data_IF_480411328569
#
_entry.id   IF_480411328569
#
_cell.length_a   1.000
_cell.length_b   1.000
_cell.length_c   1.000
_cell.angle_alpha   90.00
_cell.angle_beta   90.00
_cell.angle_gamma   90.00
#
_symmetry.space_group_name_H-M   'P 1'
#
loop_
_entity.id
_entity.type
_entity.pdbx_description
1 polymer ?
#
# COMPACT_ATOMS: atom_id res chain seq x y z
N UNK A 1 -2.55 -19.75 -20.47
CA UNK A 1 -1.51 -20.48 -21.29
C UNK A 1 -1.32 -19.85 -22.77
N UNK A 2 0.10 -19.01 -22.84
CA UNK A 2 0.30 -18.54 -24.29
C UNK A 2 1.56 -19.99 -24.98
N UNK A 3 1.15 -19.77 -26.07
CA UNK A 3 2.12 -20.79 -27.16
C UNK A 3 2.74 -19.96 -27.54
N UNK A 4 4.20 -20.03 -27.25
CA UNK A 4 5.47 -19.66 -27.25
C UNK A 4 6.30 -19.89 -28.61
N UNK A 5 6.04 -21.02 -29.19
CA UNK A 5 6.32 -21.55 -30.44
C UNK A 5 6.65 -22.96 -30.61
N UNK A 6 7.25 -23.54 -31.55
CA UNK A 6 7.27 -24.75 -32.28
C UNK A 6 8.20 -25.25 -32.22
N UNK A 7 9.04 -26.45 -31.99
CA UNK A 7 10.02 -27.06 -32.20
C UNK A 7 10.07 -28.31 -33.10
N UNK A 8 10.57 -28.11 -33.99
CA UNK A 8 10.54 -29.26 -35.09
C UNK A 8 11.55 -30.23 -34.87
N UNK A 9 11.21 -31.20 -33.87
CA UNK A 9 12.30 -32.23 -33.81
C UNK A 9 13.69 -33.28 -34.37
N UNK A 10 12.79 -32.97 -35.59
CA UNK A 10 14.10 -33.32 -36.94
C UNK A 10 15.21 -32.62 -37.72
N UNK A 11 14.77 -30.64 -37.69
CA UNK A 11 14.62 -30.21 -38.24
C UNK A 11 15.48 -29.06 -37.58
N UNK A 12 15.41 -28.75 -35.98
CA UNK A 12 16.25 -27.84 -35.45
C UNK A 12 17.28 -28.43 -34.54
N UNK A 13 18.29 -27.90 -34.51
CA UNK A 13 19.53 -28.40 -33.70
C UNK A 13 19.07 -27.92 -32.43
N UNK A 14 19.38 -28.65 -31.57
CA UNK A 14 19.80 -28.72 -29.90
C UNK A 14 20.18 -27.42 -29.46
N UNK A 15 21.37 -26.92 -29.83
CA UNK A 15 21.79 -25.09 -29.69
C UNK A 15 20.89 -24.11 -30.11
N UNK A 16 20.42 -24.58 -31.17
CA UNK A 16 19.36 -23.55 -31.67
C UNK A 16 17.60 -23.94 -30.65
N UNK A 17 17.35 -24.85 -30.42
CA UNK A 17 16.43 -24.96 -29.38
C UNK A 17 16.92 -24.60 -28.01
N UNK A 18 17.89 -24.82 -27.46
CA UNK A 18 18.14 -24.42 -26.14
C UNK A 18 18.28 -22.80 -26.54
N UNK A 19 18.55 -21.98 -27.30
CA UNK A 19 18.20 -20.73 -27.52
C UNK A 19 17.42 -19.96 -27.58
N UNK A 20 16.61 -20.54 -28.01
CA UNK A 20 15.39 -20.15 -28.33
C UNK A 20 14.35 -20.07 -26.88
N UNK A 21 14.50 -21.81 -26.33
CA UNK A 21 14.06 -21.85 -24.55
C UNK A 21 14.57 -20.93 -24.11
N UNK A 22 15.78 -20.29 -23.71
CA UNK A 22 16.79 -19.56 -23.15
C UNK A 22 15.81 -17.93 -23.40
N UNK A 23 15.48 -17.63 -24.61
CA UNK A 23 14.92 -16.52 -25.20
C UNK A 23 13.56 -16.27 -24.34
N UNK A 24 12.73 -17.06 -24.67
CA UNK A 24 11.52 -16.79 -24.08
C UNK A 24 11.48 -17.35 -22.54
N UNK A 25 12.35 -17.69 -21.92
CA UNK A 25 12.32 -17.91 -20.34
C UNK A 25 12.44 -16.36 -19.77
N UNK A 26 13.89 -15.75 -20.57
CA UNK A 26 13.79 -14.29 -19.92
C UNK A 26 13.10 -13.49 -20.00
N UNK A 27 12.20 -13.19 -21.94
CA UNK A 27 11.27 -12.80 -21.92
C UNK A 27 10.25 -12.91 -20.77
N UNK A 28 9.62 -14.31 -20.59
CA UNK A 28 8.55 -14.39 -19.29
C UNK A 28 8.75 -13.92 -17.83
N UNK A 29 10.50 -14.11 -17.47
CA UNK A 29 10.96 -13.28 -16.18
C UNK A 29 10.68 -12.20 -16.11
N UNK A 30 11.24 -11.52 -17.48
CA UNK A 30 10.94 -9.89 -17.73
C UNK A 30 9.72 -9.69 -17.54
N UNK A 31 8.72 -10.07 -17.84
CA UNK A 31 7.14 -9.59 -17.90
C UNK A 31 6.77 -9.93 -16.50
N UNK A 32 7.26 -10.88 -15.65
CA UNK A 32 7.28 -11.00 -14.21
C UNK A 32 7.58 -9.95 -13.44
N UNK A 33 8.63 -9.11 -13.76
CA UNK A 33 9.15 -7.98 -12.93
C UNK A 33 8.33 -6.72 -12.62
N UNK A 34 7.97 -6.62 -11.47
CA UNK A 34 6.88 -5.03 -11.82
C UNK A 34 7.68 -4.09 -12.43
N UNK A 35 7.13 -3.13 -13.01
CA UNK A 35 7.72 -1.88 -14.19
C UNK A 35 8.61 -1.20 -12.62
N UNK A 36 7.84 -0.58 -11.86
CA UNK A 36 9.02 0.52 -11.19
C UNK A 36 10.43 -0.45 -10.60
N UNK A 37 10.51 -1.92 -10.56
CA UNK A 37 11.17 -2.51 -10.26
C UNK A 37 12.40 -2.58 -11.24
N UNK A 38 12.00 -3.12 -11.94
CA UNK A 38 13.01 -3.25 -13.36
C UNK A 38 13.71 -2.17 -13.51
N UNK A 39 12.51 -0.69 -13.17
CA UNK A 39 13.44 0.29 -13.75
C UNK A 39 14.53 0.89 -13.18
N UNK A 40 14.28 0.17 -11.85
CA UNK A 40 15.30 0.87 -10.63
C UNK A 40 16.29 0.03 -10.77
N UNK A 41 16.45 -1.41 -11.20
CA UNK A 41 17.70 -1.96 -11.50
C UNK A 41 18.12 -1.86 -12.79
N UNK A 42 17.57 -1.01 -13.94
CA UNK A 42 18.08 -0.59 -14.95
C UNK A 42 19.07 0.80 -14.79
N UNK A 43 18.37 1.61 -13.96
CA UNK A 43 18.93 2.90 -13.24
C UNK A 43 20.17 2.87 -12.69
N UNK A 44 20.09 1.90 -11.85
CA UNK A 44 21.02 1.20 -10.45
C UNK A 44 22.14 0.74 -11.39
N UNK A 45 22.04 -0.43 -12.67
CA UNK A 45 23.18 -0.56 -13.25
C UNK A 45 23.72 0.11 -14.36
N UNK A 46 22.86 1.46 -14.57
CA UNK A 46 23.04 2.07 -15.71
C UNK A 46 24.82 2.89 -15.71
N UNK A 47 25.02 2.75 -14.13
CA UNK A 47 26.39 3.77 -14.25
C UNK A 47 26.80 4.85 -14.07
N UNK A 48 25.49 5.73 -14.31
CA UNK A 48 25.36 6.81 -14.40
C UNK A 48 25.79 8.10 -13.15
N UNK A 49 26.29 8.97 -13.51
CA UNK A 49 26.71 9.87 -12.24
C UNK A 49 25.02 10.56 -11.53
N UNK A 50 24.87 10.57 -10.89
CA UNK A 50 23.94 10.84 -9.71
C UNK A 50 24.35 12.15 -9.21
N UNK A 51 23.19 13.51 -10.02
CA UNK A 51 23.33 15.06 -9.36
C UNK A 51 22.16 15.13 -8.86
N UNK A 52 21.35 13.80 -8.21
CA UNK A 52 20.13 14.39 -7.41
C UNK A 52 20.37 14.02 -6.00
N UNK A 53 19.34 14.14 -4.55
CA UNK A 53 20.05 13.44 -3.44
C UNK A 53 19.64 11.65 -3.36
N UNK A 54 20.11 10.72 -2.57
CA UNK A 54 20.87 11.53 -1.67
C UNK A 54 22.38 11.91 -2.56
N UNK A 55 22.99 12.74 -0.86
CA UNK A 55 23.91 12.59 -1.70
C UNK A 55 25.25 11.82 -1.51
N UNK A 56 25.31 10.76 -1.03
CA UNK A 56 26.11 9.52 -1.04
C UNK A 56 26.67 9.13 -2.59
N UNK A 57 25.94 9.60 -3.38
CA UNK A 57 26.01 9.39 -4.77
C UNK A 57 26.07 7.93 -5.02
N UNK A 58 25.26 7.03 -4.84
CA UNK A 58 25.67 5.71 -5.31
C UNK A 58 26.54 5.16 -4.18
N UNK A 59 26.41 5.55 -3.27
CA UNK A 59 27.26 4.91 -1.81
C UNK A 59 28.92 5.44 -1.84
N UNK A 60 29.49 5.87 -3.18
CA UNK A 60 30.93 6.57 -2.86
C UNK A 60 31.37 7.11 -1.90
N UNK A 61 30.41 8.26 -1.52
CA UNK A 61 30.90 9.29 -0.71
C UNK A 61 31.41 8.35 0.70
N UNK A 62 30.52 7.09 1.09
CA UNK A 62 30.96 6.01 1.88
C UNK A 62 32.60 5.68 1.94
N UNK A 63 32.76 5.55 0.94
CA UNK A 63 34.50 4.54 0.74
C UNK A 63 35.63 5.52 1.07
N UNK A 64 35.46 6.65 1.77
CA UNK A 64 36.08 7.68 2.46
C UNK A 64 36.55 8.02 3.34
N UNK A 65 35.99 6.48 4.06
CA UNK A 65 36.30 6.65 5.37
C UNK A 65 36.29 4.75 5.88
N UNK A 66 37.05 4.13 6.75
CA UNK A 66 36.98 3.10 7.09
C UNK A 66 35.61 2.33 7.54
N UNK A 67 34.92 3.78 8.73
CA UNK A 67 33.21 3.23 9.02
C UNK A 67 32.70 3.40 7.90
N UNK A 68 32.87 4.09 6.87
CA UNK A 68 31.71 4.00 5.51
C UNK A 68 32.15 3.06 4.47
N UNK A 69 33.41 2.26 4.68
CA UNK A 69 33.69 1.30 3.93
C UNK A 69 33.37 -0.06 4.54
N UNK A 70 32.93 0.07 5.91
CA UNK A 70 31.96 -1.19 6.53
C UNK A 70 30.36 -1.52 6.06
N UNK A 71 30.02 0.22 6.01
CA UNK A 71 28.42 0.36 5.77
C UNK A 71 28.51 -0.20 4.77
N UNK A 72 29.47 0.36 3.41
CA UNK A 72 29.20 -0.09 1.84
C UNK A 72 29.47 -1.45 1.79
N UNK A 73 30.20 -2.20 2.75
CA UNK A 73 30.35 -3.96 2.41
C UNK A 73 29.12 -4.17 3.11
N UNK A 74 28.31 -3.66 3.88
CA UNK A 74 27.19 -4.48 4.58
C UNK A 74 26.32 -4.16 3.45
N UNK A 75 25.77 -2.94 3.04
CA UNK A 75 24.62 -3.05 2.53
C UNK A 75 25.19 -3.13 1.03
N UNK A 76 26.16 -3.15 0.24
CA UNK A 76 26.27 -3.20 -1.22
C UNK A 76 25.93 -2.07 -1.81
N UNK A 77 26.54 -2.61 -2.87
CA UNK A 77 26.85 -1.06 -4.18
C UNK A 77 25.21 -0.80 -4.44
N UNK A 78 24.70 -2.42 -5.22
CA UNK A 78 23.39 -2.09 -5.36
C UNK A 78 22.22 -1.40 -4.91
N UNK A 79 22.48 -2.18 -3.74
CA UNK A 79 21.67 -1.01 -2.42
C UNK A 79 21.33 0.25 -2.47
N UNK A 80 22.66 0.48 -2.14
CA UNK A 80 23.64 2.09 -2.11
C UNK A 80 22.82 2.86 -3.55
N UNK A 81 22.80 2.56 -4.53
CA UNK A 81 22.75 2.81 -6.29
C UNK A 81 21.13 3.33 -6.54
N UNK A 82 20.63 2.16 -5.13
CA UNK A 82 18.66 2.30 -5.66
C UNK A 82 18.32 3.54 -4.60
N UNK A 83 19.10 3.58 -3.77
CA UNK A 83 18.89 5.00 -3.26
C UNK A 83 18.55 5.75 -3.59
N UNK A 84 17.45 6.28 -4.27
CA UNK A 84 17.26 7.90 -5.34
C UNK A 84 16.25 8.66 -4.51
N UNK A 85 16.67 9.77 -5.58
CA UNK A 85 15.29 10.73 -5.18
C UNK A 85 14.36 10.26 -5.80
N UNK A 86 12.83 10.66 -5.63
CA UNK A 86 11.67 10.34 -6.29
C UNK A 86 11.24 11.01 -7.53
N UNK A 87 12.69 12.37 -7.50
CA UNK A 87 12.46 12.99 -9.18
C UNK A 87 12.96 12.56 -10.48
N UNK A 88 13.73 11.64 -10.05
CA UNK A 88 14.34 11.18 -11.25
C UNK A 88 13.36 10.62 -12.46
N UNK A 89 13.49 11.46 -13.47
CA UNK A 89 12.74 11.12 -14.20
C UNK A 89 12.46 9.70 -14.88
N UNK A 90 13.74 8.91 -15.18
CA UNK A 90 13.57 7.50 -15.78
C UNK A 90 13.01 6.79 -15.07
N UNK A 91 13.20 7.24 -13.08
CA UNK A 91 11.74 6.50 -12.63
C UNK A 91 10.18 6.66 -12.84
N UNK A 92 9.69 7.54 -13.18
CA UNK A 92 8.68 8.25 -13.00
C UNK A 92 8.43 9.26 -12.14
N UNK A 93 7.02 9.96 -12.02
CA UNK A 93 6.41 10.64 -11.06
C UNK A 93 5.25 10.19 -10.16
N UNK A 94 5.85 10.06 -8.66
CA UNK A 94 4.45 9.46 -7.90
C UNK A 94 3.59 10.91 -8.14
N UNK A 95 3.79 11.82 -7.62
CA UNK A 95 2.44 13.06 -7.94
C UNK A 95 1.74 12.67 -8.51
N UNK A 96 2.32 12.52 -9.78
CA UNK A 96 1.63 12.88 -11.15
C UNK A 96 1.50 11.49 -11.97
N UNK A 97 2.13 10.42 -11.38
CA UNK A 97 1.12 8.97 -11.67
C UNK A 97 2.10 8.85 -13.16
N UNK A 98 3.38 9.27 -13.32
CA UNK A 98 3.78 8.84 -14.78
C UNK A 98 5.10 7.94 -14.65
N UNK A 99 5.35 7.57 -16.04
CA UNK A 99 6.61 6.55 -16.29
C UNK A 99 6.15 5.24 -15.48
N UNK A 100 7.64 4.69 -14.91
CA UNK A 100 7.13 3.23 -14.43
C UNK A 100 6.81 3.18 -12.87
N UNK A 101 6.29 4.31 -12.27
CA UNK A 101 5.61 4.35 -11.24
C UNK A 101 4.15 4.06 -11.48
N UNK A 102 3.33 4.77 -12.77
CA UNK A 102 2.09 4.80 -13.24
C UNK A 102 1.94 3.43 -13.92
N UNK A 103 3.13 2.58 -14.55
CA UNK A 103 2.97 1.39 -15.32
C UNK A 103 2.53 0.57 -13.97
N UNK A 104 3.74 0.28 -12.87
CA UNK A 104 3.39 -0.43 -11.64
C UNK A 104 2.06 -0.53 -11.02
N UNK A 105 1.19 0.80 -10.46
CA UNK A 105 -0.07 1.49 -10.78
C UNK A 105 -0.70 0.54 -10.91
N UNK A 106 -1.17 0.26 -12.29
CA UNK A 106 -1.57 0.31 -13.40
C UNK A 106 -1.78 -1.98 -13.70
N UNK A 107 -0.17 -2.22 -13.27
CA UNK A 107 0.06 -3.65 -13.13
C UNK A 107 -0.53 -4.09 -11.78
N UNK A 108 -0.96 -3.16 -10.62
CA UNK A 108 -1.34 -3.67 -9.09
C UNK A 108 -2.88 -3.39 -9.56
N UNK A 109 -3.43 -2.56 -9.98
CA UNK A 109 -4.87 -2.44 -9.93
C UNK A 109 -5.30 -3.72 -10.84
N UNK A 110 -4.65 -4.48 -11.73
CA UNK A 110 -4.99 -5.57 -12.85
C UNK A 110 -4.77 -6.64 -11.95
N UNK A 111 -3.60 -6.89 -10.98
CA UNK A 111 -3.76 -8.08 -9.77
C UNK A 111 -4.75 -8.01 -8.54
N UNK A 112 -5.00 -7.04 -8.20
CA UNK A 112 -5.99 -6.55 -7.40
C UNK A 112 -7.53 -6.35 -7.95
N UNK A 113 -7.81 -6.84 -8.59
CA UNK A 113 -8.98 -6.36 -10.06
C UNK A 113 -9.82 -5.20 -9.31
N UNK A 114 -8.93 -4.24 -9.38
CA UNK A 114 -9.44 -2.79 -9.05
C UNK A 114 -9.38 -1.69 -10.05
N UNK A 115 -10.20 -0.95 -9.89
CA UNK A 115 -10.29 0.11 -11.54
C UNK A 115 -8.99 1.18 -11.35
N UNK A 116 -8.63 1.14 -10.01
CA UNK A 116 -7.69 2.12 -10.21
C UNK A 116 -6.79 1.79 -8.80
N UNK A 117 -5.21 1.88 -8.28
CA UNK A 117 -4.32 1.61 -7.51
C UNK A 117 -3.50 3.33 -7.18
N UNK A 118 -2.99 2.97 -6.41
CA UNK A 118 -2.21 4.52 -6.07
C UNK A 118 -1.10 4.15 -4.97
N UNK A 119 0.14 4.06 -5.17
CA UNK A 119 0.91 4.01 -4.17
C UNK A 119 1.27 5.40 -3.28
N UNK A 120 1.41 4.74 -1.87
CA UNK A 120 1.22 5.26 -0.75
C UNK A 120 2.58 5.04 -0.42
N UNK A 121 3.99 6.05 -0.43
CA UNK A 121 5.15 5.40 0.10
C UNK A 121 5.23 6.09 1.96
N UNK A 122 4.29 6.99 2.53
CA UNK A 122 4.16 7.27 3.73
C UNK A 122 3.75 6.45 4.46
N UNK A 123 2.98 5.10 4.29
CA UNK A 123 2.70 3.97 5.01
C UNK A 123 1.26 3.85 5.31
N UNK A 124 0.51 3.12 5.35
CA UNK A 124 -1.07 2.53 5.40
C UNK A 124 -1.69 3.97 6.55
N UNK A 125 -0.67 4.53 7.39
CA UNK A 125 -1.73 5.68 8.05
C UNK A 125 -1.89 6.87 7.22
N UNK A 126 -0.91 6.91 6.19
CA UNK A 126 -1.50 7.73 5.32
C UNK A 126 -2.53 7.49 3.91
N UNK A 127 -2.35 6.39 3.82
CA UNK A 127 -3.81 5.46 2.75
C UNK A 127 -4.79 5.67 3.31
N UNK A 128 -5.39 5.65 5.09
CA UNK A 128 -5.93 5.91 5.65
C UNK A 128 -7.13 7.22 5.96
N UNK A 129 -5.48 8.35 6.03
CA UNK A 129 -5.82 9.74 5.81
C UNK A 129 -6.20 10.25 4.60
N UNK A 130 -6.14 9.85 3.72
CA UNK A 130 -6.37 10.26 1.87
C UNK A 130 -7.76 9.88 1.76
N UNK A 131 -8.54 8.45 2.00
CA UNK A 131 -9.84 7.81 1.97
C UNK A 131 -10.52 8.99 3.16
N UNK A 132 -9.89 9.06 3.72
CA UNK A 132 -10.81 10.23 5.05
C UNK A 132 -11.44 11.49 4.77
N UNK A 133 -10.05 11.94 4.17
CA UNK A 133 -10.18 13.38 3.52
C UNK A 133 -10.91 13.64 2.38
N UNK A 134 -10.87 12.38 1.78
CA UNK A 134 -11.82 12.24 0.38
C UNK A 134 -13.14 12.42 0.87
N UNK A 135 -13.20 11.55 1.46
CA UNK A 135 -14.63 10.83 1.92
C UNK A 135 -16.00 11.87 3.06
N UNK A 136 -15.17 12.46 4.08
CA UNK A 136 -15.55 12.67 5.21
C UNK A 136 -15.36 14.37 5.65
N UNK A 137 -16.64 15.15 5.38
CA UNK A 137 -16.59 16.47 6.10
C UNK A 137 -16.79 16.62 7.22
N UNK A 138 -16.57 17.93 7.82
CA UNK A 138 -16.77 18.39 9.11
C UNK A 138 -18.16 18.04 9.83
N UNK A 139 -18.22 17.85 11.06
CA UNK A 139 -20.15 17.23 11.20
C UNK A 139 -20.28 15.78 10.71
N UNK A 140 -19.77 15.43 9.45
CA UNK A 140 -20.76 13.93 9.24
C UNK A 140 -20.00 13.07 10.18
N UNK A 141 -21.16 12.59 10.50
CA UNK A 141 -21.68 10.72 11.07
C UNK A 141 -21.16 10.03 10.70
N UNK A 142 -19.45 8.76 11.65
CA UNK A 142 -19.20 7.81 11.18
C UNK A 142 -18.90 6.93 12.35
N UNK A 143 -19.43 5.91 11.59
CA UNK A 143 -19.14 4.66 12.74
C UNK A 143 -17.80 3.71 11.86
N UNK A 144 -16.97 3.38 13.43
CA UNK A 144 -15.95 2.92 13.92
C UNK A 144 -15.73 2.06 14.62
N UNK A 145 -15.38 1.13 14.30
CA UNK A 145 -14.55 -0.06 15.42
C UNK A 145 -13.81 0.88 16.46
N UNK A 146 -14.40 0.74 17.29
CA UNK A 146 -13.61 1.28 18.95
C UNK A 146 -11.87 0.30 18.52
N UNK A 147 -11.52 -0.37 18.17
CA UNK A 147 -10.28 -1.53 18.40
C UNK A 147 -9.69 -0.94 17.37
N UNK A 148 -9.71 0.06 16.04
CA UNK A 148 -9.46 0.44 14.97
C UNK A 148 -7.83 1.34 15.64
N UNK A 149 -6.83 1.37 14.56
CA UNK A 149 -5.99 1.74 14.36
C UNK A 149 -5.83 3.85 14.71
N UNK A 150 -4.84 3.81 15.75
CA UNK A 150 -4.47 5.59 16.09
C UNK A 150 -4.77 6.10 14.58
N UNK A 151 -4.22 5.62 13.42
CA UNK A 151 -4.62 6.54 12.22
C UNK A 151 -6.16 6.92 11.77
N UNK A 152 -6.67 6.18 12.19
CA UNK A 152 -8.36 6.41 11.96
C UNK A 152 -8.63 7.38 12.75
N UNK A 153 -8.34 7.58 14.08
CA UNK A 153 -8.73 8.14 14.90
C UNK A 153 -8.49 9.49 14.87
N UNK A 154 -6.72 9.96 14.76
CA UNK A 154 -6.61 10.73 13.94
C UNK A 154 -7.01 11.30 12.31
N UNK A 155 -7.46 10.69 12.02
CA UNK A 155 -8.64 11.07 10.69
C UNK A 155 -9.95 11.83 11.12
N UNK A 156 -10.48 11.03 12.19
CA UNK A 156 -11.77 11.59 12.91
C UNK A 156 -11.62 12.94 13.10
N UNK A 157 -10.41 13.13 13.74
CA UNK A 157 -9.83 14.84 14.36
C UNK A 157 -9.47 15.37 13.42
N UNK A 158 -8.86 14.98 12.45
CA UNK A 158 -8.22 15.84 11.25
C UNK A 158 -9.46 16.58 10.23
N UNK A 159 -10.53 15.39 9.91
CA UNK A 159 -11.87 15.56 9.45
C UNK A 159 -12.97 16.38 10.19
N UNK A 160 -12.88 16.41 11.14
CA UNK A 160 -13.81 17.03 12.04
C UNK A 160 -15.17 16.34 12.33
N UNK A 161 -15.09 15.12 11.87
CA UNK A 161 -16.30 13.98 11.69
C UNK A 161 -16.70 13.81 13.69
N UNK A 162 -17.93 13.39 13.38
CA UNK A 162 -18.30 12.84 14.96
C UNK A 162 -18.77 11.29 14.93
N UNK A 163 -17.69 10.75 15.41
CA UNK A 163 -17.42 9.16 15.70
C UNK A 163 -18.65 8.54 16.57
N UNK A 164 -19.58 7.13 15.95
CA UNK A 164 -20.21 6.44 16.59
C UNK A 164 -19.59 5.18 16.81
N UNK A 165 -18.93 4.58 18.44
CA UNK A 165 -17.87 3.42 17.93
C UNK A 165 -18.91 2.44 18.25
N UNK A 166 -18.65 1.21 17.38
CA UNK A 166 -18.31 -0.14 17.67
C UNK A 166 -18.08 -0.92 18.64
N UNK A 167 -18.58 -1.52 20.11
CA UNK A 167 -17.88 -1.34 20.71
C UNK A 167 -17.21 -3.18 21.06
N UNK A 168 -16.11 -3.38 21.00
CA UNK A 168 -15.49 -5.02 20.85
C UNK A 168 -15.87 -5.67 22.43
N UNK A 169 -16.26 -6.76 22.50
CA UNK A 169 -15.71 -7.03 24.00
C UNK A 169 -14.70 -7.43 24.56
N UNK A 170 -14.29 -8.20 25.90
CA UNK A 170 -13.56 -8.14 26.29
C UNK A 170 -13.54 -9.06 27.42
N UNK A 171 -12.79 -10.49 27.30
CA UNK A 171 -12.63 -11.24 28.20
C UNK A 171 -12.29 -10.53 30.03
N UNK A 172 -11.99 -11.95 31.12
CA UNK A 172 -11.59 -11.35 32.11
C UNK A 172 -10.53 -11.06 32.41
N UNK A 173 -9.48 -10.88 31.20
CA UNK A 173 -7.93 -10.55 31.29
C UNK A 173 -8.01 -8.78 30.59
N UNK A 174 -9.06 -8.44 30.30
CA UNK A 174 -9.17 -7.08 29.64
C UNK A 174 -8.45 -7.10 28.15
N UNK A 175 -8.62 -8.79 27.47
CA UNK A 175 -7.79 -8.87 26.06
C UNK A 175 -9.23 -8.65 25.21
N UNK A 176 -8.80 -7.77 24.03
CA UNK A 176 -10.25 -6.96 23.15
C UNK A 176 -10.52 -8.50 22.37
N UNK A 177 -11.85 -8.43 22.41
CA UNK A 177 -12.21 -9.62 21.40
C UNK A 177 -13.22 -8.95 20.28
N UNK A 178 -14.23 -10.19 19.61
CA UNK A 178 -14.85 -9.40 18.63
C UNK A 178 -16.03 -8.59 19.06
N UNK A 179 -16.34 -7.98 17.90
CA UNK A 179 -17.64 -6.63 18.22
C UNK A 179 -18.74 -7.58 18.15
N UNK A 180 -19.56 -8.12 19.26
CA UNK A 180 -20.79 -8.38 18.95
C UNK A 180 -21.81 -8.35 17.82
N UNK A 181 -22.49 -8.77 16.51
CA UNK A 181 -23.46 -8.80 15.64
C UNK A 181 -24.45 -7.70 16.46
N UNK A 182 -24.69 -7.43 17.23
CA UNK A 182 -25.62 -6.66 18.22
C UNK A 182 -25.24 -5.18 17.76
N UNK A 183 -23.89 -4.94 17.28
CA UNK A 183 -23.17 -3.58 17.64
C UNK A 183 -23.71 -2.84 16.16
N UNK A 184 -23.95 -3.82 15.36
CA UNK A 184 -24.17 -3.73 13.87
C UNK A 184 -25.75 -3.82 13.60
N UNK A 185 -26.59 -4.11 14.38
CA UNK A 185 -28.20 -3.31 14.54
C UNK A 185 -28.65 -1.89 14.23
N UNK A 186 -29.46 -1.40 13.34
CA UNK A 186 -29.02 -0.22 12.82
C UNK A 186 -30.13 0.85 14.06
N UNK A 187 -30.88 0.33 15.01
CA UNK A 187 -31.29 0.60 16.41
C UNK A 187 -30.24 0.60 17.10
N UNK A 188 -29.16 -0.44 17.60
CA UNK A 188 -28.06 0.12 18.17
C UNK A 188 -27.37 1.16 17.71
N UNK A 189 -26.68 1.29 16.44
CA UNK A 189 -26.01 2.86 15.89
C UNK A 189 -27.39 3.78 16.21
N UNK A 190 -28.19 3.61 16.08
CA UNK A 190 -29.09 5.11 16.01
C UNK A 190 -29.18 5.11 17.72
N UNK A 191 -29.29 4.07 18.51
CA UNK A 191 -28.74 4.39 20.15
C UNK A 191 -27.71 5.18 20.53
N UNK A 192 -26.57 4.74 19.96
CA UNK A 192 -25.47 5.84 19.95
C UNK A 192 -25.67 7.30 19.55
N UNK A 193 -26.02 6.88 18.28
CA UNK A 193 -26.15 8.55 17.55
C UNK A 193 -27.31 9.61 18.49
N UNK A 194 -28.10 8.86 19.43
CA UNK A 194 -29.20 9.84 20.25
C UNK A 194 -28.23 10.41 21.88
N UNK A 195 -27.33 8.97 22.03
CA UNK A 195 -26.78 9.33 23.15
C UNK A 195 -25.42 9.99 22.88
N UNK A 196 -24.97 10.28 21.94
CA UNK A 196 -23.88 11.25 21.77
C UNK A 196 -23.79 12.77 21.85
N UNK A 197 -23.20 13.38 22.74
CA UNK A 197 -23.43 14.35 23.17
C UNK A 197 -22.84 15.84 22.05
N UNK A 198 -22.40 14.75 21.35
CA UNK A 198 -21.89 16.05 19.85
C UNK A 198 -23.08 16.53 19.17
N UNK A 199 -24.52 15.43 19.24
CA UNK A 199 -25.28 15.31 17.91
C UNK A 199 -26.79 15.70 18.89
N UNK A 200 -26.28 15.99 19.76
CA UNK A 200 -27.91 16.79 20.74
C UNK A 200 -28.86 17.98 19.55
N UNK A 201 -30.13 17.43 19.38
CA UNK A 201 -30.97 17.33 18.83
C UNK A 201 -31.16 17.20 17.21
N UNK A 202 -30.40 15.88 16.91
CA UNK A 202 -29.65 15.62 15.62
C UNK A 202 -31.30 14.61 15.73
N UNK A 203 -31.74 14.09 14.12
CA UNK A 203 -32.98 12.88 14.10
C UNK A 203 -32.25 11.69 14.21
N UNK A 204 -31.94 10.71 14.81
CA UNK A 204 -30.88 9.20 14.80
C UNK A 204 -31.47 9.51 13.21
N UNK A 205 -33.12 8.78 13.13
CA UNK A 205 -33.29 7.72 12.00
C UNK A 205 -32.86 8.60 10.81
N UNK A 206 -32.73 10.02 10.96
CA UNK A 206 -32.55 10.48 9.38
C UNK A 206 -30.94 10.39 9.26
N UNK A 207 -30.06 10.19 10.16
CA UNK A 207 -28.53 10.49 10.22
C UNK A 207 -28.27 8.92 8.86
N UNK A 208 -27.12 9.99 8.48
CA UNK A 208 -26.92 8.16 7.21
C UNK A 208 -25.25 8.40 7.49
N UNK A 209 -24.60 7.98 8.16
CA UNK A 209 -23.12 7.74 8.33
C UNK A 209 -22.64 7.90 7.09
N UNK A 210 -21.51 8.45 6.81
CA UNK A 210 -20.44 9.16 5.79
C UNK A 210 -19.34 7.50 5.61
N UNK A 211 -19.47 7.06 6.46
CA UNK A 211 -18.19 5.82 6.33
C UNK A 211 -18.66 4.92 7.65
N UNK A 212 -18.31 3.47 6.98
CA UNK A 212 -18.18 2.70 8.24
C UNK A 212 -16.49 2.36 8.11
N UNK A 213 -16.30 2.23 8.94
CA UNK A 213 -14.43 1.64 9.11
C UNK A 213 -14.59 0.44 10.13
N UNK A 214 -13.93 -0.85 10.29
CA UNK A 214 -13.75 -2.04 10.52
C UNK A 214 -12.45 -2.06 10.40
N UNK A 215 -11.56 -2.72 11.49
CA UNK A 215 -10.36 -3.37 11.41
C UNK A 215 -10.28 -4.90 11.13
N UNK A 216 -10.38 -5.47 10.10
CA UNK A 216 -10.71 -6.87 9.73
C UNK A 216 -9.97 -7.60 10.12
N UNK A 217 -8.76 -6.82 10.58
CA UNK A 217 -7.52 -8.42 11.32
C UNK A 217 -6.93 -7.65 12.53
N UNK A 218 -7.13 -7.86 13.81
CA UNK A 218 -6.56 -6.84 15.07
C UNK A 218 -5.27 -7.37 15.23
N UNK A 219 -4.66 -6.86 16.14
CA UNK A 219 -3.34 -7.30 16.66
C UNK A 219 -3.31 -8.69 17.59
N UNK A 220 -4.56 -8.71 18.25
CA UNK A 220 -5.21 -10.07 19.30
C UNK A 220 -5.69 -11.00 18.47
N UNK A 221 -5.62 -11.16 16.97
CA UNK A 221 -5.49 -11.95 16.22
C UNK A 221 -7.26 -12.55 15.59
N UNK A 222 -7.86 -11.23 16.14
CA UNK A 222 -9.31 -11.47 15.73
C UNK A 222 -9.70 -11.25 14.56
N UNK A 223 -9.77 -11.85 13.69
CA UNK A 223 -10.64 -12.32 12.06
C UNK A 223 -12.16 -11.76 12.35
N UNK A 224 -12.68 -11.18 11.20
CA UNK A 224 -14.39 -10.09 11.33
C UNK A 224 -14.52 -11.65 9.79
N UNK A 225 -15.67 -11.87 9.51
CA UNK A 225 -16.33 -12.21 8.46
C UNK A 225 -17.15 -11.49 8.18
N UNK A 226 -16.81 -10.89 7.10
CA UNK A 226 -17.19 -9.43 6.11
C UNK A 226 -18.05 -10.01 5.21
N UNK A 227 -18.55 -11.44 4.90
CA UNK A 227 -19.57 -11.84 4.00
C UNK A 227 -21.07 -11.89 4.58
#
# INVERSE_FOLDING_TARGET
>A
RELHGFIHMFEDTPEFVARHIIREARSYLDGLAPPFFKALIDYAQDGSYSWHCPGHSGGVAFLKSPVGQMFHQFFGENMLRADVCNAVEELGQLLDHTGPVAASERNAARIFNADHCFFVTNGTSTSNKMVWHHTVAPGDVVVVDRNCHKSILHSIIMTGAVPVFLKPTRNHYGIIGPIPQSEFEIEAIQAKIRANPLLKGVDAAAVKPRILTLTQSTYDGVLYNTE
#
